data_IF_571530853991
#
_entry.id   IF_571530853991
#
_cell.length_a   1.000
_cell.length_b   1.000
_cell.length_c   1.000
_cell.angle_alpha   90.00
_cell.angle_beta   90.00
_cell.angle_gamma   90.00
#
_symmetry.space_group_name_H-M   'P 1'
#
loop_
_entity.id
_entity.type
_entity.pdbx_description
1 polymer ?
#
# COMPACT_ATOMS: atom_id res chain seq x y z
N UNK A 1 38.19 23.39 5.66
CA UNK A 1 37.33 23.88 4.81
C UNK A 1 35.73 23.18 5.23
N UNK A 2 34.57 24.40 5.85
CA UNK A 2 33.79 23.85 6.49
C UNK A 2 32.87 23.66 5.20
N UNK A 3 32.04 22.69 5.35
CA UNK A 3 31.10 21.89 4.54
C UNK A 3 30.01 22.58 5.21
N UNK A 4 28.96 23.54 4.52
CA UNK A 4 27.73 24.42 4.83
C UNK A 4 26.85 22.92 4.20
N UNK A 5 26.56 22.44 5.35
CA UNK A 5 25.69 21.55 4.38
C UNK A 5 23.70 22.23 4.21
N UNK A 6 22.56 22.58 3.65
CA UNK A 6 22.39 23.08 3.51
C UNK A 6 21.19 22.40 4.16
N UNK A 7 20.10 23.15 5.06
CA UNK A 7 18.97 22.76 5.98
C UNK A 7 18.42 21.99 5.47
N UNK A 8 18.03 21.78 4.20
CA UNK A 8 16.87 21.36 2.87
C UNK A 8 17.89 19.78 2.69
N UNK A 9 19.11 20.04 2.99
CA UNK A 9 19.73 18.41 2.61
C UNK A 9 19.62 17.82 4.41
N UNK A 10 19.55 18.55 5.10
CA UNK A 10 19.32 17.71 6.29
C UNK A 10 18.20 17.09 6.47
N UNK A 11 17.17 17.52 5.91
CA UNK A 11 15.99 17.16 6.23
C UNK A 11 15.47 16.07 5.23
N UNK A 12 16.05 16.18 3.98
CA UNK A 12 16.19 15.39 3.06
C UNK A 12 16.73 13.36 3.79
N UNK A 13 17.45 13.55 4.31
CA UNK A 13 18.47 12.66 5.15
C UNK A 13 18.02 12.47 6.26
N UNK A 14 17.35 12.65 6.88
CA UNK A 14 16.19 12.84 7.95
C UNK A 14 15.12 11.93 8.12
N UNK A 15 14.19 12.42 6.67
CA UNK A 15 13.31 11.63 5.87
C UNK A 15 13.92 9.81 5.44
N UNK A 16 15.24 9.84 5.08
CA UNK A 16 15.50 9.08 3.54
C UNK A 16 16.17 7.56 5.45
N UNK A 17 16.19 8.10 6.41
CA UNK A 17 17.31 7.76 7.07
C UNK A 17 15.77 7.14 8.14
N UNK A 18 14.87 7.80 8.24
CA UNK A 18 13.72 7.90 9.01
C UNK A 18 12.75 6.32 8.38
N UNK A 19 12.45 6.64 6.80
CA UNK A 19 11.92 5.67 6.10
C UNK A 19 12.56 4.69 5.87
N UNK A 20 13.90 4.29 6.10
CA UNK A 20 14.41 3.00 5.86
C UNK A 20 14.42 2.07 7.21
N UNK A 21 14.38 2.60 8.13
CA UNK A 21 14.16 2.73 9.36
C UNK A 21 13.05 1.59 9.20
N UNK A 22 12.00 2.18 9.20
CA UNK A 22 10.18 1.91 9.00
C UNK A 22 10.18 0.71 8.43
N UNK A 23 10.47 1.06 7.11
CA UNK A 23 10.70 0.23 6.07
C UNK A 23 10.65 -1.73 6.33
N UNK A 24 12.50 -1.15 6.74
CA UNK A 24 12.96 -2.21 7.25
C UNK A 24 12.15 -2.94 8.17
N UNK A 25 11.80 -2.54 9.73
CA UNK A 25 11.59 -2.95 10.68
C UNK A 25 10.01 -3.87 10.47
N UNK A 26 9.36 -2.67 9.41
CA UNK A 26 7.64 -2.82 9.39
C UNK A 26 7.61 -4.30 8.96
N UNK A 27 8.60 -4.31 7.33
CA UNK A 27 8.63 -5.21 6.69
C UNK A 27 9.13 -6.75 7.76
N UNK A 28 10.09 -6.71 8.30
CA UNK A 28 10.74 -7.88 9.08
C UNK A 28 9.35 -7.91 9.98
N UNK A 29 8.46 -6.98 10.70
CA UNK A 29 7.65 -7.35 11.97
C UNK A 29 6.22 -8.46 10.80
N UNK A 30 6.52 -8.65 9.64
CA UNK A 30 5.46 -9.24 9.52
C UNK A 30 5.67 -10.67 8.84
N UNK A 31 7.37 -10.92 9.50
CA UNK A 31 8.06 -12.20 9.53
C UNK A 31 7.67 -12.36 10.58
N UNK A 32 8.82 -14.58 11.22
CA UNK A 32 8.58 -14.49 12.29
C UNK A 32 9.91 -14.01 13.21
N UNK A 33 10.35 -13.04 12.29
CA UNK A 33 11.52 -12.12 13.12
C UNK A 33 10.52 -11.11 13.94
N UNK A 34 9.72 -10.87 13.93
CA UNK A 34 8.95 -10.28 15.01
C UNK A 34 8.93 -10.49 16.15
N UNK A 35 9.56 -11.85 16.66
CA UNK A 35 9.02 -12.03 18.09
C UNK A 35 10.48 -11.47 18.51
N UNK A 36 11.81 -11.25 17.91
CA UNK A 36 13.13 -10.49 18.44
C UNK A 36 12.31 -9.26 18.94
N UNK A 37 11.47 -8.12 18.46
CA UNK A 37 11.38 -7.13 18.42
C UNK A 37 10.25 -6.01 18.75
N UNK A 38 8.92 -7.19 19.03
CA UNK A 38 7.86 -7.16 19.31
C UNK A 38 7.56 -6.01 20.45
N UNK A 39 6.06 -5.70 21.04
CA UNK A 39 5.94 -5.27 21.75
C UNK A 39 6.94 -3.58 22.43
N UNK A 40 7.47 -3.16 23.04
CA UNK A 40 8.19 -1.77 23.43
C UNK A 40 9.28 -1.83 22.44
N UNK A 41 9.80 -2.85 22.13
CA UNK A 41 11.16 -2.26 21.03
C UNK A 41 10.72 -1.54 19.74
N UNK A 42 9.32 -2.31 19.21
CA UNK A 42 8.75 -2.09 18.13
C UNK A 42 8.74 -0.47 17.69
N UNK A 43 7.29 0.04 19.30
CA UNK A 43 7.09 1.06 19.64
C UNK A 43 7.71 1.90 19.67
N UNK A 44 9.06 1.67 20.32
CA UNK A 44 10.42 2.68 19.96
C UNK A 44 11.04 3.38 19.11
N UNK A 45 10.89 2.11 18.14
CA UNK A 45 11.25 2.37 16.58
C UNK A 45 10.98 3.13 15.94
N UNK A 46 9.18 2.90 16.16
CA UNK A 46 8.18 4.15 14.88
C UNK A 46 8.24 5.26 15.93
N UNK A 47 8.40 5.48 17.24
CA UNK A 47 8.53 6.89 18.21
C UNK A 47 9.94 7.55 17.40
N UNK A 48 10.99 6.94 17.47
CA UNK A 48 12.05 7.26 16.49
C UNK A 48 12.18 7.81 15.43
N UNK A 49 11.33 7.24 14.48
CA UNK A 49 11.00 7.58 13.15
C UNK A 49 9.99 8.80 13.19
N UNK A 50 9.24 8.75 13.75
CA UNK A 50 8.51 10.48 14.18
C UNK A 50 9.25 11.23 14.21
N UNK A 51 10.26 11.21 15.30
CA UNK A 51 11.29 11.96 15.53
C UNK A 51 11.69 12.47 14.53
N UNK A 52 12.26 11.99 13.89
CA UNK A 52 12.95 12.23 12.49
C UNK A 52 12.21 13.02 11.64
N UNK A 53 11.08 12.30 11.45
CA UNK A 53 10.26 13.12 10.51
C UNK A 53 9.46 14.53 11.03
N UNK A 54 9.61 14.89 12.40
CA UNK A 54 9.48 16.47 12.86
C UNK A 54 10.37 16.71 12.45
N UNK A 55 11.87 16.34 13.16
CA UNK A 55 13.01 17.06 12.72
C UNK A 55 13.45 17.63 10.84
N UNK A 56 12.58 16.76 10.47
CA UNK A 56 12.91 16.63 8.64
C UNK A 56 11.63 18.25 8.48
N UNK A 57 10.43 18.58 8.97
CA UNK A 57 9.44 19.32 9.05
C UNK A 57 10.00 20.54 9.57
N UNK A 58 10.90 20.59 10.53
CA UNK A 58 11.33 21.78 11.26
C UNK A 58 12.55 22.39 10.27
N UNK A 59 13.11 21.52 9.17
CA UNK A 59 13.82 22.26 8.52
C UNK A 59 13.60 22.71 7.52
N UNK A 60 12.41 22.56 7.12
CA UNK A 60 11.06 23.18 5.79
C UNK A 60 10.74 24.84 6.17
N UNK A 61 11.52 25.83 5.47
CA UNK A 61 11.86 26.95 6.04
C UNK A 61 10.40 28.14 5.38
N UNK A 62 9.46 27.36 4.35
CA UNK A 62 8.46 28.05 3.83
C UNK A 62 6.97 27.25 3.75
N UNK A 63 6.32 27.55 4.79
CA UNK A 63 4.79 26.98 4.61
C UNK A 63 3.79 28.05 3.99
N UNK A 64 2.96 27.39 3.07
CA UNK A 64 1.81 28.06 2.66
C UNK A 64 0.44 27.30 3.27
N UNK A 65 -1.04 28.16 3.44
CA UNK A 65 -1.74 28.09 3.88
C UNK A 65 -2.32 26.62 3.18
N UNK A 66 -2.12 26.17 2.35
CA UNK A 66 -2.16 24.79 1.80
C UNK A 66 -1.52 23.55 2.49
N UNK A 67 -0.17 23.97 2.93
CA UNK A 67 0.67 23.21 3.78
C UNK A 67 -0.22 23.09 5.53
N UNK A 68 -0.64 24.00 5.79
CA UNK A 68 -1.39 24.01 7.00
C UNK A 68 -2.64 23.52 7.16
N UNK A 69 -3.76 23.30 5.86
CA UNK A 69 -4.37 22.50 5.61
C UNK A 69 -4.31 21.20 5.57
N UNK A 70 -3.45 20.66 4.86
CA UNK A 70 -2.95 19.15 4.70
C UNK A 70 -2.56 18.04 5.90
N UNK A 71 -1.78 19.56 6.78
CA UNK A 71 -1.25 19.26 7.90
C UNK A 71 -2.27 18.95 8.86
N UNK A 72 -3.44 19.69 9.29
CA UNK A 72 -5.09 19.58 9.63
C UNK A 72 -5.55 18.29 9.30
N UNK A 73 -5.73 18.00 7.99
CA UNK A 73 -5.91 16.48 7.04
C UNK A 73 -5.65 15.42 7.93
N UNK A 74 -4.04 15.68 7.86
CA UNK A 74 -3.53 14.76 8.56
C UNK A 74 -3.18 14.17 9.70
N UNK A 75 -3.25 14.95 10.56
CA UNK A 75 -3.29 15.09 11.83
C UNK A 75 -5.06 14.26 12.34
N UNK A 76 -6.06 14.76 11.32
CA UNK A 76 -7.21 14.44 11.65
C UNK A 76 -7.06 12.79 11.32
N UNK A 77 -6.59 12.55 10.59
CA UNK A 77 -7.12 11.17 9.92
C UNK A 77 -5.60 10.41 10.67
N UNK A 78 -4.52 10.90 10.94
CA UNK A 78 -3.71 9.86 11.83
C UNK A 78 -4.50 10.12 13.53
N UNK A 79 -5.12 10.80 13.85
CA UNK A 79 -6.31 10.29 15.27
C UNK A 79 -6.90 9.36 14.70
N UNK A 80 -7.59 9.77 13.65
CA UNK A 80 -9.05 8.59 13.21
C UNK A 80 -8.59 7.06 13.07
N UNK A 81 -7.46 7.28 12.94
CA UNK A 81 -6.82 5.16 11.86
C UNK A 81 -5.97 5.14 13.67
N UNK A 82 -5.38 5.83 14.45
CA UNK A 82 -4.56 5.37 15.55
C UNK A 82 -6.02 5.05 16.55
N UNK A 83 -7.23 5.78 16.57
CA UNK A 83 -8.17 5.44 17.89
C UNK A 83 -9.39 4.21 16.92
N UNK A 84 -8.91 3.55 16.06
CA UNK A 84 -9.87 2.90 15.15
C UNK A 84 -8.64 1.49 15.43
N UNK A 85 -7.60 1.41 15.39
CA UNK A 85 -6.35 0.56 15.55
C UNK A 85 -7.05 -0.50 16.64
N UNK A 86 -6.86 -1.61 16.05
CA UNK A 86 -6.93 -2.68 17.50
C UNK A 86 -5.84 -3.75 17.59
N UNK A 87 -4.68 -3.63 16.61
CA UNK A 87 -3.72 -4.26 16.77
C UNK A 87 -2.32 -3.17 16.71
N UNK A 88 -1.11 -3.79 16.33
CA UNK A 88 0.41 -2.98 16.27
C UNK A 88 0.53 -3.26 14.82
N UNK A 89 0.12 -3.76 13.91
CA UNK A 89 0.11 -3.66 12.32
C UNK A 89 -0.73 -2.05 12.04
N UNK A 90 -1.79 -2.27 12.29
CA UNK A 90 -3.30 -1.19 12.15
C UNK A 90 -2.27 0.36 13.01
N UNK A 91 -1.56 0.16 13.70
CA UNK A 91 -0.97 1.22 14.47
C UNK A 91 0.26 1.78 14.07
N UNK A 92 1.01 1.60 12.88
CA UNK A 92 1.57 2.09 11.52
C UNK A 92 1.01 3.11 10.81
N UNK A 93 -0.40 2.58 10.40
CA UNK A 93 -1.28 3.66 9.58
C UNK A 93 -1.16 5.16 9.78
N UNK A 94 -1.12 5.60 11.27
CA UNK A 94 -0.97 6.94 11.52
C UNK A 94 0.52 7.40 11.45
N UNK A 95 1.42 6.67 11.10
CA UNK A 95 2.94 6.86 10.97
C UNK A 95 3.13 7.01 9.33
N UNK A 96 2.37 6.12 8.74
CA UNK A 96 2.25 6.03 7.04
C UNK A 96 1.68 7.50 6.76
N UNK A 97 0.71 8.19 7.26
CA UNK A 97 -0.20 9.24 6.85
C UNK A 97 0.85 10.37 7.03
N UNK A 98 1.11 10.52 7.87
CA UNK A 98 2.76 11.58 8.26
C UNK A 98 4.11 11.18 7.47
N UNK A 99 4.22 10.15 7.18
CA UNK A 99 4.94 9.73 6.14
C UNK A 99 5.08 10.24 4.27
N UNK A 100 3.96 10.11 4.14
CA UNK A 100 3.32 10.34 3.09
C UNK A 100 3.26 11.91 3.03
N UNK A 101 2.97 12.81 3.85
CA UNK A 101 2.85 14.15 4.32
C UNK A 101 4.09 14.72 4.14
N UNK A 102 5.32 14.36 4.79
CA UNK A 102 6.86 14.39 4.85
C UNK A 102 7.49 14.28 3.85
N UNK A 103 6.72 13.18 2.75
CA UNK A 103 7.28 12.79 1.36
C UNK A 103 7.02 13.61 1.21
N UNK A 104 6.03 15.08 0.49
CA UNK A 104 5.62 15.54 -0.38
C UNK A 104 6.47 16.71 -1.71
N UNK A 105 7.12 16.90 -0.49
CA UNK A 105 8.67 17.92 -1.06
C UNK A 105 9.87 17.24 -1.59
N UNK A 106 10.04 15.82 -1.44
CA UNK A 106 10.57 14.42 -1.79
C UNK A 106 10.87 14.07 -2.79
N UNK A 107 12.06 13.79 -3.89
CA UNK A 107 11.41 13.34 -5.00
C UNK A 107 11.40 11.48 -5.01
N UNK A 108 10.05 11.06 -5.42
CA UNK A 108 9.39 9.69 -4.99
C UNK A 108 9.90 8.93 -5.95
N UNK A 109 11.07 9.24 -7.09
CA UNK A 109 12.17 8.00 -7.46
C UNK A 109 12.78 7.78 -6.41
N UNK A 110 13.68 8.51 -6.10
CA UNK A 110 14.89 8.14 -4.53
C UNK A 110 13.99 7.67 -3.78
N UNK A 111 12.78 7.48 -3.11
CA UNK A 111 12.12 6.53 -2.56
C UNK A 111 11.76 5.41 -2.91
N UNK A 112 11.13 5.59 -4.23
CA UNK A 112 10.86 3.98 -4.76
C UNK A 112 12.24 3.35 -5.01
N UNK A 113 13.36 3.51 -4.82
CA UNK A 113 15.06 2.97 -5.35
C UNK A 113 15.02 2.57 -3.69
N UNK A 114 15.21 3.11 -2.73
CA UNK A 114 15.16 3.17 -1.59
C UNK A 114 14.07 1.56 -1.18
N UNK A 115 12.89 1.36 -1.61
CA UNK A 115 11.91 0.75 -1.18
C UNK A 115 12.32 -0.58 -1.52
N UNK A 116 12.80 -0.36 -3.41
CA UNK A 116 13.16 -1.82 -3.83
C UNK A 116 14.57 -2.47 -3.25
N UNK A 117 15.19 -2.05 -3.25
CA UNK A 117 16.69 -2.31 -2.30
C UNK A 117 16.25 -2.92 -1.16
N UNK A 118 15.38 -2.18 0.10
CA UNK A 118 15.17 -2.58 1.34
C UNK A 118 13.79 -3.87 1.36
N UNK A 119 12.70 -3.69 0.39
CA UNK A 119 11.68 -4.71 0.13
C UNK A 119 12.55 -5.93 -0.06
N UNK A 120 13.79 -5.93 -1.51
CA UNK A 120 14.51 -6.99 -1.64
C UNK A 120 15.21 -8.03 -0.72
N UNK A 121 15.79 -6.66 0.09
CA UNK A 121 16.42 -7.53 0.98
C UNK A 121 15.95 -8.33 2.00
N UNK A 122 15.38 -7.66 2.30
CA UNK A 122 14.24 -8.10 3.75
C UNK A 122 13.59 -9.65 2.79
N UNK A 123 12.88 -9.43 1.75
CA UNK A 123 12.35 -10.26 1.31
C UNK A 123 12.81 -12.19 0.93
N UNK A 124 14.43 -11.74 0.65
CA UNK A 124 15.26 -12.77 0.33
C UNK A 124 15.79 -13.16 1.94
N UNK A 125 16.27 -12.43 2.88
CA UNK A 125 16.70 -13.00 3.84
C UNK A 125 16.09 -13.49 4.77
N UNK A 126 14.79 -13.27 4.79
CA UNK A 126 13.39 -13.97 5.48
C UNK A 126 13.37 -14.74 4.83
N UNK A 127 13.70 -15.49 3.38
CA UNK A 127 13.52 -16.44 2.86
C UNK A 127 14.75 -17.70 3.01
N UNK A 128 15.60 -16.90 3.11
CA UNK A 128 16.73 -17.59 2.75
C UNK A 128 16.85 -17.95 4.56
N UNK A 129 16.77 -17.28 5.61
CA UNK A 129 16.45 -17.56 6.92
C UNK A 129 15.90 -18.84 7.41
N UNK A 130 14.58 -18.90 6.56
CA UNK A 130 13.58 -20.14 7.08
C UNK A 130 13.64 -21.50 6.12
N UNK A 131 14.62 -21.31 5.24
CA UNK A 131 15.44 -22.62 4.36
C UNK A 131 16.60 -22.90 5.34
N UNK A 132 17.48 -22.32 5.93
CA UNK A 132 18.12 -22.38 6.93
C UNK A 132 18.06 -22.99 8.50
N UNK A 133 16.59 -22.83 8.52
CA UNK A 133 16.31 -23.10 10.01
C UNK A 133 16.59 -21.88 11.01
N UNK A 134 16.74 -20.83 10.67
CA UNK A 134 17.22 -19.53 11.68
C UNK A 134 15.82 -19.23 11.84
N UNK A 135 14.94 -19.07 11.11
CA UNK A 135 13.41 -18.89 11.21
C UNK A 135 12.39 -19.95 11.00
N UNK A 136 11.19 -20.29 11.88
CA UNK A 136 10.53 -21.51 11.28
C UNK A 136 10.00 -21.08 9.86
N UNK A 137 9.77 -22.13 9.11
CA UNK A 137 9.03 -21.88 7.99
C UNK A 137 7.77 -22.80 7.97
N UNK A 138 6.53 -22.09 8.11
CA UNK A 138 5.11 -22.54 8.78
C UNK A 138 4.99 -23.40 7.24
N UNK A 139 3.79 -24.40 7.64
CA UNK A 139 3.13 -24.56 6.36
C UNK A 139 1.89 -25.73 6.68
N UNK A 140 0.48 -25.07 6.30
CA UNK A 140 -0.83 -24.66 5.98
C UNK A 140 -0.98 -25.91 4.99
N UNK A 141 -1.40 -27.20 5.24
CA UNK A 141 -2.21 -28.22 4.60
C UNK A 141 -3.58 -28.52 4.66
N UNK A 142 -4.41 -27.40 4.07
CA UNK A 142 -5.91 -27.98 3.99
C UNK A 142 -6.38 -28.91 2.53
N UNK A 143 -7.42 -29.62 2.60
CA UNK A 143 -7.81 -30.82 1.91
C UNK A 143 -7.74 -30.57 0.53
N UNK A 144 -7.38 -28.79 0.21
CA UNK A 144 -7.74 -28.69 -0.98
C UNK A 144 -6.43 -27.64 -1.64
N UNK A 145 -5.72 -27.66 -0.77
CA UNK A 145 -4.17 -26.64 -0.90
C UNK A 145 -3.07 -27.01 0.12
N UNK A 146 -1.96 -26.57 0.10
CA UNK A 146 -1.10 -26.83 0.39
C UNK A 146 -0.34 -25.28 0.48
N UNK A 147 0.00 -24.74 1.67
CA UNK A 147 1.00 -23.21 1.88
C UNK A 147 1.55 -23.29 2.33
N UNK A 148 2.93 -23.06 1.82
CA UNK A 148 4.47 -22.52 2.75
C UNK A 148 4.56 -21.17 2.83
N UNK A 149 5.24 -20.65 4.12
CA UNK A 149 4.71 -19.21 4.54
C UNK A 149 6.04 -18.73 4.49
N UNK A 150 6.84 -19.42 3.69
CA UNK A 150 8.47 -18.77 3.48
C UNK A 150 9.14 -17.66 4.79
N UNK A 151 8.58 -18.26 6.23
CA UNK A 151 9.66 -17.38 6.84
C UNK A 151 8.16 -16.21 7.63
N UNK A 152 7.18 -16.08 6.61
CA UNK A 152 6.54 -14.95 7.10
C UNK A 152 5.52 -15.71 8.18
N UNK A 153 5.34 -14.20 8.43
CA UNK A 153 3.58 -15.01 9.20
C UNK A 153 2.54 -14.87 8.65
N UNK A 154 2.07 -14.80 7.07
CA UNK A 154 1.07 -15.25 6.74
C UNK A 154 1.14 -15.29 5.23
N UNK A 155 1.01 -16.58 4.48
CA UNK A 155 1.71 -16.93 3.26
C UNK A 155 1.83 -15.60 2.02
N UNK A 156 0.49 -15.43 1.82
CA UNK A 156 0.71 -13.87 1.12
C UNK A 156 1.27 -12.85 1.37
N UNK A 157 2.22 -12.43 2.66
CA UNK A 157 3.47 -11.70 2.57
C UNK A 157 4.31 -11.23 1.59
N UNK A 158 4.73 -13.02 0.99
CA UNK A 158 5.80 -12.57 0.92
C UNK A 158 5.78 -12.32 -0.28
N UNK A 159 4.27 -12.52 -1.66
CA UNK A 159 4.24 -12.38 -2.95
C UNK A 159 3.38 -10.86 -2.71
N UNK A 160 3.08 -10.14 -1.32
CA UNK A 160 2.55 -8.68 -1.84
C UNK A 160 4.03 -7.85 -1.65
N UNK A 161 4.82 -7.87 -1.01
CA UNK A 161 6.50 -7.68 -0.44
C UNK A 161 7.09 -7.54 -2.10
N UNK A 162 6.95 -8.91 -3.25
CA UNK A 162 7.40 -8.89 -4.55
C UNK A 162 6.69 -8.66 -5.02
N UNK A 163 5.31 -8.13 -5.23
CA UNK A 163 4.69 -7.29 -6.25
C UNK A 163 4.86 -5.87 -5.77
N UNK A 164 5.15 -5.57 -4.92
CA UNK A 164 5.58 -4.31 -4.72
C UNK A 164 7.01 -3.83 -5.31
N UNK A 165 7.68 -5.00 -5.39
CA UNK A 165 9.12 -4.61 -6.02
C UNK A 165 8.65 -4.60 -7.22
N UNK A 166 8.33 -5.67 -8.26
CA UNK A 166 7.63 -6.09 -9.63
C UNK A 166 7.53 -4.31 -10.14
N UNK A 167 6.33 -4.09 -9.06
CA UNK A 167 5.70 -2.45 -9.80
C UNK A 167 6.96 -1.16 -9.67
N UNK A 168 7.99 -1.47 -8.42
CA UNK A 168 9.00 -0.26 -8.08
C UNK A 168 10.14 -0.45 -9.33
N UNK A 169 10.51 -1.60 -9.75
CA UNK A 169 11.16 -2.03 -10.78
C UNK A 169 10.89 -1.68 -12.11
N UNK A 170 9.85 -2.19 -12.46
CA UNK A 170 9.42 -1.21 -13.66
C UNK A 170 9.05 -0.36 -13.64
N UNK A 171 8.69 0.28 -12.89
CA UNK A 171 8.38 2.12 -12.91
C UNK A 171 9.38 2.36 -12.57
N UNK A 172 10.69 2.44 -11.96
CA UNK A 172 12.02 2.91 -12.03
C UNK A 172 12.47 3.03 -13.51
N UNK A 173 12.51 1.77 -14.40
CA UNK A 173 13.34 1.82 -15.73
C UNK A 173 12.23 2.24 -16.44
N UNK A 174 11.17 1.85 -16.71
CA UNK A 174 10.07 2.08 -17.69
C UNK A 174 10.47 1.39 -18.78
N UNK A 175 10.38 2.21 -20.01
CA UNK A 175 10.78 1.64 -21.45
C UNK A 175 12.51 1.08 -21.55
N UNK A 176 13.21 1.32 -20.71
CA UNK A 176 14.36 1.32 -20.30
C UNK A 176 14.77 -0.07 -19.77
N UNK A 177 13.87 -0.98 -19.12
CA UNK A 177 13.91 -2.53 -18.12
C UNK A 177 14.27 -3.54 -19.46
N UNK A 178 15.48 -3.86 -18.97
CA UNK A 178 15.90 -5.25 -19.72
C UNK A 178 15.03 -6.37 -19.79
N UNK A 179 15.00 -6.75 -20.89
CA UNK A 179 14.25 -7.95 -21.11
C UNK A 179 14.67 -9.24 -19.93
N UNK A 180 15.94 -9.63 -19.87
CA UNK A 180 16.22 -10.20 -18.85
C UNK A 180 15.72 -9.73 -17.79
N UNK A 181 15.46 -8.92 -17.22
CA UNK A 181 14.76 -7.87 -15.79
C UNK A 181 13.77 -8.70 -15.71
N UNK A 182 12.58 -8.56 -16.95
CA UNK A 182 11.28 -8.89 -16.74
C UNK A 182 11.36 -10.63 -16.71
N UNK A 183 11.86 -11.29 -17.36
CA UNK A 183 12.59 -12.72 -17.43
C UNK A 183 12.63 -13.55 -15.69
N UNK A 184 13.76 -12.46 -15.26
CA UNK A 184 13.89 -12.43 -13.69
C UNK A 184 12.11 -12.61 -12.74
N UNK A 185 11.85 -11.76 -12.75
CA UNK A 185 10.35 -11.50 -11.89
C UNK A 185 9.28 -12.16 -12.55
N UNK A 186 9.40 -12.44 -13.68
CA UNK A 186 8.24 -13.56 -14.01
C UNK A 186 8.78 -14.97 -13.38
N UNK A 187 9.84 -15.38 -12.84
CA UNK A 187 10.40 -16.24 -12.49
C UNK A 187 10.03 -16.61 -11.29
N UNK A 188 10.50 -15.40 -10.41
CA UNK A 188 10.46 -14.80 -9.27
C UNK A 188 8.91 -15.04 -8.55
N UNK A 189 8.31 -14.24 -9.27
CA UNK A 189 6.92 -14.12 -9.16
C UNK A 189 5.87 -15.56 -9.40
N UNK A 190 6.90 -16.35 -10.07
CA UNK A 190 6.05 -17.98 -10.15
C UNK A 190 6.48 -18.79 -9.42
N UNK A 191 7.54 -18.84 -8.77
CA UNK A 191 8.42 -19.33 -7.68
C UNK A 191 7.53 -19.45 -6.62
N UNK A 192 7.38 -18.04 -6.15
CA UNK A 192 6.54 -17.52 -4.88
C UNK A 192 4.71 -18.02 -5.03
N UNK A 193 4.57 -17.94 -6.04
CA UNK A 193 3.19 -18.64 -6.71
C UNK A 193 3.03 -19.61 -6.08
N UNK A 194 3.74 -20.76 -6.53
CA UNK A 194 3.68 -22.15 -6.58
C UNK A 194 4.03 -22.58 -4.91
N UNK A 195 4.56 -21.67 -4.49
CA UNK A 195 4.98 -21.90 -2.92
C UNK A 195 3.77 -21.72 -1.99
N UNK A 196 3.51 -20.03 -2.18
CA UNK A 196 2.15 -19.59 -1.51
C UNK A 196 1.01 -20.15 -1.58
N UNK A 197 0.29 -20.47 -3.27
CA UNK A 197 -1.08 -20.23 -3.90
C UNK A 197 -1.26 -18.62 -3.66
N UNK A 198 -0.49 -17.61 -4.07
CA UNK A 198 -0.95 -16.51 -3.92
C UNK A 198 -1.54 -15.60 -5.17
N UNK A 199 -3.25 -15.92 -5.80
CA UNK A 199 -3.24 -16.47 -7.07
C UNK A 199 -3.43 -14.86 -7.11
N UNK A 200 -4.29 -13.88 -6.64
CA UNK A 200 -4.89 -12.40 -6.30
C UNK A 200 -3.43 -11.70 -7.02
N UNK A 201 -2.38 -11.61 -5.62
CA UNK A 201 -1.23 -10.89 -6.30
C UNK A 201 -0.42 -10.72 -7.42
N UNK A 202 -0.21 -12.28 -7.45
CA UNK A 202 0.82 -12.90 -8.31
C UNK A 202 -0.17 -12.65 -9.76
N UNK A 203 -0.89 -12.82 -9.91
CA UNK A 203 -1.93 -12.45 -11.22
C UNK A 203 -1.78 -10.67 -11.77
N UNK A 204 -1.77 -9.83 -10.70
CA UNK A 204 -1.99 -8.68 -10.90
C UNK A 204 0.06 -8.53 -10.94
N UNK A 205 0.64 -8.76 -10.36
CA UNK A 205 2.28 -8.91 -10.70
C UNK A 205 2.35 -9.47 -12.52
N UNK A 206 1.86 -9.88 -12.49
CA UNK A 206 1.93 -11.05 -13.94
C UNK A 206 1.67 -9.93 -15.08
N UNK A 207 0.47 -9.72 -14.76
CA UNK A 207 -0.18 -8.41 -15.58
C UNK A 207 0.60 -7.11 -15.55
N UNK A 208 1.27 -6.78 -14.90
CA UNK A 208 2.38 -5.43 -14.97
C UNK A 208 3.58 -5.48 -16.08
N UNK A 209 3.96 -6.83 -15.55
CA UNK A 209 5.15 -7.59 -16.33
C UNK A 209 4.58 -7.84 -17.97
N UNK A 210 3.20 -8.08 -18.36
CA UNK A 210 2.90 -7.91 -19.49
C UNK A 210 2.99 -7.13 -20.15
N UNK A 211 2.01 -6.03 -19.71
CA UNK A 211 2.03 -4.59 -19.70
C UNK A 211 3.26 -3.75 -19.85
N UNK A 212 4.86 -4.09 -18.97
CA UNK A 212 5.88 -3.75 -19.28
C UNK A 212 6.49 -4.33 -20.65
N UNK A 213 6.09 -5.65 -21.23
CA UNK A 213 6.38 -5.72 -22.47
C UNK A 213 5.81 -5.27 -23.53
N UNK A 214 4.84 -5.44 -23.45
CA UNK A 214 3.32 -4.74 -24.50
C UNK A 214 4.08 -3.38 -24.81
N UNK A 215 4.29 -2.22 -23.79
CA UNK A 215 4.89 -0.77 -24.05
C UNK A 215 6.24 -0.83 -24.54
N UNK A 216 7.00 -1.41 -24.25
CA UNK A 216 8.76 -2.19 -24.47
C UNK A 216 8.39 -2.11 -26.28
N UNK A 217 7.69 -3.24 -26.24
CA UNK A 217 7.60 -3.60 -28.16
C UNK A 217 6.59 -2.71 -28.92
N UNK A 218 5.88 -2.18 -28.12
CA UNK A 218 4.78 -1.41 -29.09
C UNK A 218 4.73 0.17 -28.23
N UNK A 219 5.32 0.88 -28.69
CA UNK A 219 5.88 2.04 -27.53
C UNK A 219 4.38 3.17 -28.15
N UNK A 220 3.84 2.91 -29.05
CA UNK A 220 3.03 3.83 -29.93
C UNK A 220 1.43 3.03 -29.82
N UNK A 221 0.99 2.09 -29.09
CA UNK A 221 -0.03 1.68 -28.76
C UNK A 221 -0.45 2.69 -27.92
N UNK A 222 -2.46 2.81 -28.82
CA UNK A 222 -3.00 3.70 -28.39
C UNK A 222 -4.21 3.22 -27.05
N UNK A 223 -3.14 3.80 -26.16
CA UNK A 223 -4.10 3.33 -24.51
C UNK A 223 -4.96 4.01 -24.58
N UNK A 224 -5.67 4.61 -25.29
CA UNK A 224 -6.80 5.42 -25.53
C UNK A 224 -8.46 5.38 -24.54
N UNK A 225 -8.42 3.60 -24.63
CA UNK A 225 -9.17 3.56 -23.44
C UNK A 225 -9.24 3.58 -22.09
N UNK A 226 -7.71 3.17 -21.78
CA UNK A 226 -7.22 3.27 -20.44
C UNK A 226 -7.34 4.90 -20.13
N UNK A 227 -7.21 5.64 -20.72
CA UNK A 227 -7.19 6.84 -20.14
C UNK A 227 -9.05 7.68 -19.68
N UNK A 228 -10.05 7.24 -20.41
CA UNK A 228 -11.33 7.42 -20.12
C UNK A 228 -11.45 6.42 -18.90
N UNK A 229 -11.29 4.97 -18.45
CA UNK A 229 -11.82 4.17 -17.58
C UNK A 229 -11.00 4.52 -16.36
N UNK A 230 -9.75 4.33 -16.00
CA UNK A 230 -9.11 4.01 -15.56
C UNK A 230 -9.08 5.30 -14.15
N UNK A 231 -9.30 6.37 -14.78
CA UNK A 231 -9.74 7.66 -13.78
C UNK A 231 -10.62 7.53 -12.29
N UNK A 232 -11.39 6.45 -13.11
CA UNK A 232 -12.17 6.12 -12.51
C UNK A 232 -12.49 4.92 -11.63
N UNK A 233 -11.62 4.33 -11.63
CA UNK A 233 -11.07 2.98 -11.08
C UNK A 233 -11.38 2.62 -9.82
N UNK A 234 -11.15 3.62 -8.86
CA UNK A 234 -11.33 3.54 -7.52
C UNK A 234 -12.45 3.75 -7.00
N UNK A 235 -13.42 4.65 -7.64
CA UNK A 235 -15.11 4.94 -7.93
C UNK A 235 -15.57 3.50 -7.69
N UNK A 236 -15.23 2.86 -9.60
CA UNK A 236 -16.04 2.14 -9.62
C UNK A 236 -15.58 0.74 -8.99
N UNK A 237 -14.50 0.14 -8.20
CA UNK A 237 -14.47 -1.20 -7.71
C UNK A 237 -14.75 -1.03 -6.05
N UNK A 238 -14.75 0.49 -5.40
CA UNK A 238 -15.64 0.54 -4.03
C UNK A 238 -16.51 0.58 -3.82
N UNK A 239 -17.44 1.08 -5.02
CA UNK A 239 -18.73 1.25 -5.36
C UNK A 239 -19.51 -0.21 -5.25
N UNK A 240 -18.48 -0.84 -6.43
CA UNK A 240 -19.23 -2.18 -6.55
C UNK A 240 -19.04 -3.51 -5.56
N UNK A 241 -17.66 -2.89 -4.46
CA UNK A 241 -17.03 -3.97 -3.49
C UNK A 241 -18.20 -3.80 -2.47
N UNK A 242 -18.58 -2.26 -1.85
CA UNK A 242 -19.46 -2.37 -0.64
C UNK A 242 -20.78 -2.44 -1.09
N UNK A 243 -20.82 -2.37 -2.40
CA UNK A 243 -22.82 -2.42 -3.02
C UNK A 243 -22.52 -4.12 -2.93
N UNK A 244 -22.02 -5.36 -3.10
CA UNK A 244 -22.06 -6.39 -3.28
C UNK A 244 -22.32 -7.12 -1.96
N UNK A 245 -21.01 -6.44 -1.43
CA UNK A 245 -21.04 -6.99 0.13
C UNK A 245 -22.30 -6.41 0.72
N UNK A 246 -22.54 -5.56 0.70
CA UNK A 246 -24.41 -4.75 1.88
C UNK A 246 -25.28 -6.06 1.33
N UNK A 247 -25.30 -6.07 0.14
CA UNK A 247 -26.64 -6.16 -0.56
C UNK A 247 -26.30 -7.81 -0.34
N UNK A 248 -25.30 -9.15 0.28
CA UNK A 248 -25.34 -10.46 -0.41
C UNK A 248 -26.39 -10.93 0.81
N UNK A 249 -27.31 -11.72 0.31
CA UNK A 249 -28.41 -12.24 1.25
C UNK A 249 -27.97 -13.59 1.19
N UNK A 250 -28.13 -14.52 0.61
CA UNK A 250 -27.64 -15.85 -0.12
C UNK A 250 -28.89 -16.15 -0.81
N UNK A 251 -30.06 -15.61 -1.02
CA UNK A 251 -31.00 -15.96 -1.75
C UNK A 251 -31.27 -16.05 -3.20
N UNK A 252 -30.25 -16.08 -3.86
CA UNK A 252 -30.56 -16.04 -5.30
C UNK A 252 -29.04 -16.85 -5.70
N UNK A 253 -28.93 -17.81 -7.15
CA UNK A 253 -28.51 -18.57 -7.37
C UNK A 253 -26.81 -17.78 -7.86
N UNK A 254 -27.12 -16.78 -8.67
CA UNK A 254 -26.08 -16.01 -9.12
C UNK A 254 -24.81 -15.10 -7.76
N UNK A 255 -25.82 -14.94 -6.45
CA UNK A 255 -25.05 -14.33 -5.38
C UNK A 255 -24.16 -15.44 -5.35
N UNK A 256 -24.88 -16.75 -4.93
CA UNK A 256 -24.16 -18.03 -4.52
C UNK A 256 -22.52 -18.39 -4.88
N UNK A 257 -23.12 -18.23 -6.56
CA UNK A 257 -22.39 -18.26 -7.72
C UNK A 257 -20.82 -17.41 -7.31
N UNK A 258 -21.72 -16.63 -7.38
CA UNK A 258 -20.47 -15.17 -7.19
C UNK A 258 -19.48 -15.03 -5.47
N UNK A 259 -20.01 -15.83 -4.37
CA UNK A 259 -19.38 -16.09 -3.44
C UNK A 259 -18.45 -17.02 -3.48
N UNK A 260 -19.00 -17.66 -4.04
CA UNK A 260 -18.21 -19.22 -4.26
C UNK A 260 -16.78 -18.70 -5.13
N UNK A 261 -17.26 -18.23 -6.14
CA UNK A 261 -15.58 -17.33 -6.83
C UNK A 261 -15.03 -16.68 -6.10
N UNK A 262 -15.53 -15.87 -5.11
CA UNK A 262 -14.56 -15.33 -4.40
C UNK A 262 -13.96 -16.23 -3.08
N UNK A 263 -14.34 -17.44 -2.92
CA UNK A 263 -14.04 -17.93 -1.77
C UNK A 263 -14.97 -17.85 -0.49
N UNK A 264 -16.10 -17.40 -0.51
CA UNK A 264 -16.89 -16.65 0.43
C UNK A 264 -16.27 -15.90 1.46
N UNK A 265 -15.94 -14.67 0.90
CA UNK A 265 -15.57 -13.34 0.91
C UNK A 265 -16.25 -12.12 1.32
N UNK A 266 -17.46 -12.85 0.42
CA UNK A 266 -18.77 -12.01 0.07
C UNK A 266 -19.57 -12.24 1.26
N UNK A 267 -19.92 -13.40 2.05
CA UNK A 267 -20.80 -13.90 2.94
C UNK A 267 -19.90 -12.86 4.32
N UNK A 268 -18.94 -13.62 4.43
CA UNK A 268 -17.84 -12.95 5.42
C UNK A 268 -17.87 -11.13 5.75
N UNK A 269 -17.56 -10.64 4.84
CA UNK A 269 -17.51 -9.27 4.37
C UNK A 269 -19.24 -8.91 5.31
N UNK A 270 -20.30 -9.66 4.46
CA UNK A 270 -21.74 -9.19 5.19
C UNK A 270 -22.17 -9.49 6.46
N UNK A 271 -21.40 -10.74 6.77
CA UNK A 271 -21.54 -11.30 8.48
C UNK A 271 -20.66 -10.30 9.68
N UNK A 272 -19.46 -9.70 8.68
CA UNK A 272 -19.40 -8.33 9.53
C UNK A 272 -19.79 -7.71 9.70
N UNK A 273 -20.09 -6.99 8.46
CA UNK A 273 -21.34 -5.59 8.45
C UNK A 273 -22.30 -5.99 9.52
N UNK A 274 -23.59 -7.48 9.35
CA UNK A 274 -24.14 -7.07 10.49
C UNK A 274 -23.57 -7.48 11.60
N UNK A 275 -22.33 -7.79 12.06
CA UNK A 275 -22.39 -7.76 13.80
C UNK A 275 -21.58 -7.00 14.20
N UNK A 276 -20.58 -6.24 13.11
CA UNK A 276 -20.30 -4.39 13.58
C UNK A 276 -20.52 -3.35 13.41
N UNK A 277 -21.63 -3.48 12.27
CA UNK A 277 -22.09 -2.13 11.24
C UNK A 277 -20.99 -1.64 10.95
N UNK A 278 -20.76 -0.34 10.36
CA UNK A 278 -20.26 1.03 10.13
C UNK A 278 -21.08 2.13 10.58
N UNK A 279 -20.22 3.36 10.51
CA UNK A 279 -20.38 4.34 11.24
C UNK A 279 -19.89 5.48 10.18
N UNK A 280 -20.79 6.96 10.68
CA UNK A 280 -20.29 8.13 9.79
C UNK A 280 -18.72 8.15 10.44
N UNK A 281 -18.33 8.04 11.78
CA UNK A 281 -16.81 7.33 12.15
C UNK A 281 -16.26 6.57 12.57
N UNK A 282 -14.82 6.85 13.02
CA UNK A 282 -14.11 5.28 13.41
C UNK A 282 -15.13 4.58 14.41
N UNK A 283 -14.68 3.16 14.24
CA UNK A 283 -15.24 1.85 14.88
C UNK A 283 -14.40 0.90 14.88
N UNK A 284 -13.79 0.21 16.60
CA UNK A 284 -12.74 -0.58 16.25
C UNK A 284 -13.45 -2.22 16.10
N UNK A 285 -12.58 -2.53 15.12
CA UNK A 285 -13.36 -3.78 14.15
C UNK A 285 -12.18 -4.56 14.77
N UNK A 286 -12.97 -5.88 15.47
CA UNK A 286 -11.82 -7.31 15.63
C UNK A 286 -12.36 -8.40 14.19
N UNK A 287 -11.37 -8.17 13.72
CA UNK A 287 -11.41 -9.20 12.56
C UNK A 287 -9.80 -10.25 12.95
N UNK A 288 -10.62 -11.61 12.57
CA UNK A 288 -9.21 -12.65 13.52
C UNK A 288 -9.43 -14.04 11.96
N UNK A 289 -7.92 -13.25 11.66
CA UNK A 289 -7.48 -14.29 10.46
C UNK A 289 -6.60 -15.54 10.44
N UNK A 290 -5.97 -16.25 9.36
CA UNK A 290 -5.55 -17.14 9.34
C UNK A 290 -3.74 -16.67 9.76
N UNK A 291 -3.25 -15.92 9.98
CA UNK A 291 -2.23 -15.47 10.08
C UNK A 291 -1.96 -16.26 11.92
N UNK A 292 -0.21 -15.87 11.70
CA UNK A 292 0.46 -16.49 12.77
C UNK A 292 0.33 -15.36 13.47
N UNK A 293 0.29 -15.57 14.80
CA UNK A 293 0.80 -14.76 15.77
C UNK A 293 2.24 -14.14 15.96
N UNK A 294 2.51 -13.23 17.22
CA UNK A 294 3.93 -12.88 17.36
C UNK A 294 5.04 -14.33 17.41
N UNK A 295 4.63 -15.63 17.98
CA UNK A 295 5.38 -16.36 18.48
C UNK A 295 5.38 -17.98 17.09
N UNK A 296 4.72 -17.59 16.29
CA UNK A 296 4.20 -18.68 15.37
C UNK A 296 3.13 -19.57 15.54
N UNK A 297 2.59 -19.17 16.66
CA UNK A 297 1.18 -19.80 16.55
C UNK A 297 -0.33 -19.28 15.81
N UNK A 298 -0.83 -20.74 15.20
CA UNK A 298 -2.13 -19.92 14.81
C UNK A 298 -3.53 -19.86 15.85
N UNK A 299 -3.82 -18.77 15.35
CA UNK A 299 -5.41 -18.70 16.29
C UNK A 299 -6.28 -19.68 15.97
N UNK A 300 -7.06 -20.54 16.94
CA UNK A 300 -7.90 -21.50 17.03
C UNK A 300 -9.51 -20.52 16.81
N UNK A 301 -9.43 -19.61 17.03
CA UNK A 301 -11.17 -18.66 17.20
C UNK A 301 -11.65 -18.53 15.99
N UNK A 302 -12.60 -18.44 16.09
CA UNK A 302 -13.15 -18.24 14.72
C UNK A 302 -13.16 -17.17 13.65
N UNK A 303 -12.49 -17.74 12.60
CA UNK A 303 -12.22 -16.93 11.02
C UNK A 303 -13.47 -16.51 10.93
N UNK A 304 -12.70 -15.09 11.04
CA UNK A 304 -13.92 -13.91 10.23
C UNK A 304 -13.51 -12.76 9.49
N UNK A 305 -12.13 -13.18 8.99
CA UNK A 305 -11.41 -11.73 8.25
C UNK A 305 -12.20 -11.54 7.05
N UNK A 306 -12.04 -9.95 6.99
CA UNK A 306 -12.50 -9.51 5.49
C UNK A 306 -11.68 -9.28 4.68
N UNK A 307 -11.50 -10.11 3.65
CA UNK A 307 -10.38 -9.72 2.52
C UNK A 307 -10.82 -8.75 1.35
N UNK A 308 -10.91 -7.43 1.76
CA UNK A 308 -11.72 -6.45 1.10
C UNK A 308 -11.29 -5.14 1.87
N UNK A 309 -10.16 -4.40 1.38
CA UNK A 309 -9.58 -3.16 1.39
C UNK A 309 -11.38 -2.07 1.54
N UNK A 310 -11.81 -2.41 0.50
CA UNK A 310 -13.22 -1.03 0.72
C UNK A 310 -13.93 -1.36 1.85
N UNK A 311 -13.98 -2.54 2.06
CA UNK A 311 -14.99 -2.94 3.25
C UNK A 311 -14.46 -2.62 4.85
N UNK A 312 -13.20 -3.08 5.15
CA UNK A 312 -12.43 -2.39 6.08
C UNK A 312 -12.25 -1.52 6.21
N UNK A 313 -12.55 -0.35 5.45
CA UNK A 313 -12.28 0.98 5.25
C UNK A 313 -13.46 1.53 5.90
N UNK A 314 -14.58 1.01 5.29
CA UNK A 314 -15.70 1.73 5.90
C UNK A 314 -16.24 1.42 7.29
N UNK A 315 -15.68 -0.07 7.12
CA UNK A 315 -16.48 -0.16 8.39
C UNK A 315 -14.89 0.39 10.16
N UNK A 316 -14.24 0.53 9.87
CA UNK A 316 -13.36 0.55 10.52
C UNK A 316 -12.71 2.34 10.77
N UNK A 317 -13.19 2.70 9.73
CA UNK A 317 -12.52 4.49 9.73
C UNK A 317 -14.32 5.27 9.25
N UNK A 318 -14.91 4.50 9.16
CA UNK A 318 -16.19 5.24 8.69
C UNK A 318 -16.63 5.98 7.19
N UNK A 319 -17.72 6.10 6.90
CA UNK A 319 -18.30 6.91 5.84
C UNK A 319 -17.57 7.78 5.25
N UNK A 320 -17.43 8.77 6.38
CA UNK A 320 -16.55 10.29 5.48
C UNK A 320 -15.26 10.00 5.41
N UNK A 321 -14.61 9.11 6.07
CA UNK A 321 -12.99 7.90 5.34
C UNK A 321 -13.19 7.93 4.53
N UNK A 322 -13.81 7.08 3.89
CA UNK A 322 -14.03 6.03 2.70
C UNK A 322 -14.34 7.25 1.71
N UNK A 323 -15.18 8.27 1.93
CA UNK A 323 -15.45 8.58 0.97
C UNK A 323 -14.34 9.88 0.73
N UNK A 324 -13.69 10.54 1.41
CA UNK A 324 -12.46 11.56 1.31
C UNK A 324 -11.46 10.82 0.46
N UNK A 325 -11.16 9.78 1.01
CA UNK A 325 -9.68 8.48 0.44
C UNK A 325 -10.27 8.16 -0.88
N UNK A 326 -11.56 8.10 -1.72
CA UNK A 326 -11.67 7.93 -2.88
C UNK A 326 -11.79 8.50 -3.78
N UNK A 327 -12.17 9.85 -2.92
CA UNK A 327 -11.95 11.49 -3.81
C UNK A 327 -10.29 11.69 -3.89
N UNK A 328 -9.45 11.63 -2.95
CA UNK A 328 -8.36 11.68 -3.32
C UNK A 328 -7.47 10.75 -4.35
N UNK A 329 -8.06 9.47 -4.22
CA UNK A 329 -7.49 8.77 -5.28
C UNK A 329 -8.03 8.75 -6.70
N UNK A 330 -9.02 9.36 -6.62
CA UNK A 330 -10.09 9.75 -8.17
C UNK A 330 -8.91 10.67 -8.43
N UNK A 331 -8.92 11.98 -7.66
CA UNK A 331 -7.93 13.05 -8.29
C UNK A 331 -7.04 12.62 -8.85
N UNK A 332 -6.12 12.30 -8.12
CA UNK A 332 -4.95 11.48 -7.95
C UNK A 332 -5.08 10.97 -9.44
N UNK A 333 -5.40 10.00 -9.81
CA UNK A 333 -6.01 9.31 -11.29
C UNK A 333 -6.15 9.82 -12.27
N UNK A 334 -6.91 11.04 -12.12
CA UNK A 334 -6.88 11.94 -12.91
C UNK A 334 -5.77 12.85 -13.26
N UNK A 335 -5.17 13.67 -12.28
CA UNK A 335 -3.78 13.88 -12.36
C UNK A 335 -3.31 13.20 -13.19
N UNK A 336 -2.90 11.81 -12.77
CA UNK A 336 -1.54 10.86 -13.70
C UNK A 336 -1.86 10.97 -15.04
N UNK A 337 -3.36 10.96 -15.19
CA UNK A 337 -3.93 10.78 -16.44
C UNK A 337 -3.44 12.44 -17.62
N UNK A 338 -3.08 13.15 -16.55
CA UNK A 338 -2.34 14.06 -17.28
C UNK A 338 -1.13 14.51 -17.35
N UNK A 339 -1.19 13.98 -16.69
CA UNK A 339 0.63 13.62 -16.94
C UNK A 339 1.17 12.68 -18.25
N UNK A 340 0.25 12.03 -18.36
CA UNK A 340 0.33 10.50 -19.60
C UNK A 340 1.26 9.76 -19.18
N UNK A 341 1.81 9.55 -17.31
CA UNK A 341 2.35 8.80 -16.78
C UNK A 341 1.51 7.18 -17.37
N UNK A 342 2.23 6.57 -18.08
CA UNK A 342 0.89 5.16 -18.28
C UNK A 342 1.27 4.26 -17.37
N UNK A 343 2.87 3.82 -16.80
CA UNK A 343 3.02 2.80 -15.60
C UNK A 343 2.45 3.17 -14.16
N UNK A 344 1.92 4.86 -13.75
CA UNK A 344 1.59 4.71 -12.75
C UNK A 344 -0.06 4.78 -12.96
N UNK A 345 -0.83 5.14 -13.99
CA UNK A 345 -2.07 4.88 -14.04
C UNK A 345 -2.57 3.61 -14.09
N UNK A 346 -1.73 2.56 -14.56
CA UNK A 346 -1.72 0.81 -14.79
C UNK A 346 -1.37 0.70 -13.46
N UNK A 347 -0.31 0.83 -12.53
CA UNK A 347 -0.18 0.22 -11.47
C UNK A 347 -1.84 1.04 -10.44
N UNK A 348 -1.80 2.06 -10.20
CA UNK A 348 -2.79 2.69 -9.26
C UNK A 348 -4.07 1.70 -10.08
N UNK A 349 -4.22 1.52 -11.27
CA UNK A 349 -5.94 0.81 -11.37
C UNK A 349 -5.39 -0.60 -11.08
N UNK A 350 -4.12 -1.55 -11.00
CA UNK A 350 -4.61 -2.54 -10.62
C UNK A 350 -4.22 -2.35 -9.16
N UNK A 351 -3.84 -1.79 -8.40
CA UNK A 351 -4.21 -1.09 -6.38
C UNK A 351 -5.46 -1.64 -6.88
N UNK A 352 -6.14 -0.44 -7.25
CA UNK A 352 -7.62 -0.32 -7.30
C UNK A 352 -8.52 -1.99 -7.08
N UNK A 353 -7.75 -2.65 -8.48
CA UNK A 353 -8.86 -3.77 -8.60
C UNK A 353 -8.44 -4.64 -7.27
N UNK A 354 -6.76 -4.84 -6.82
CA UNK A 354 -6.50 -5.25 -5.51
C UNK A 354 -7.32 -5.52 -4.39
N UNK A 355 -7.90 -4.30 -4.13
CA UNK A 355 -8.19 -3.22 -3.10
C UNK A 355 -9.88 -4.40 -3.27
N UNK A 356 -10.38 -5.22 -4.31
CA UNK A 356 -12.02 -5.68 -4.04
C UNK A 356 -11.58 -7.10 -3.14
N UNK A 357 -10.31 -7.62 -3.33
CA UNK A 357 -10.13 -9.02 -2.73
C UNK A 357 -8.66 -9.14 -1.42
N UNK A 358 -8.78 -7.92 -1.58
CA UNK A 358 -7.17 -7.78 -0.47
C UNK A 358 -7.41 -6.38 0.19
N UNK A 359 -6.61 -6.86 1.48
CA UNK A 359 -6.64 -5.46 2.23
C UNK A 359 -4.81 -4.88 2.84
N UNK A 360 -4.06 -5.83 2.61
CA UNK A 360 -2.58 -5.78 2.71
C UNK A 360 -2.03 -4.23 1.86
N UNK A 361 -2.60 -4.13 0.73
CA UNK A 361 -1.70 -2.36 0.08
C UNK A 361 -2.35 -1.30 0.88
N UNK A 362 -3.16 -1.09 1.42
CA UNK A 362 -3.51 -0.34 2.71
C UNK A 362 -1.90 0.27 3.37
N UNK A 363 -0.73 -0.67 3.49
CA UNK A 363 0.35 -0.60 4.35
C UNK A 363 1.57 0.24 3.52
N UNK A 364 2.30 1.16 3.20
CA UNK A 364 3.41 1.14 2.33
C UNK A 364 4.56 0.79 1.87
N UNK A 365 4.60 -0.29 3.60
CA UNK A 365 6.22 -1.42 3.44
C UNK A 365 4.81 -2.51 2.03
N UNK A 366 4.14 -2.49 2.15
CA UNK A 366 3.63 -2.96 1.22
C UNK A 366 3.06 -2.30 -0.53
N UNK A 367 3.07 -1.16 -0.10
CA UNK A 367 2.68 -0.13 -1.39
C UNK A 367 3.24 0.55 -1.44
N UNK A 368 4.17 1.12 -1.55
CA UNK A 368 5.26 2.18 -1.66
C UNK A 368 4.50 3.41 -2.81
N UNK A 369 3.55 3.21 -3.23
CA UNK A 369 3.08 4.10 -4.38
C UNK A 369 1.97 4.91 -3.79
N UNK A 370 1.73 4.96 -2.24
CA UNK A 370 1.22 5.86 -1.47
C UNK A 370 1.98 6.94 -1.51
N UNK A 371 3.31 7.02 -1.68
CA UNK A 371 3.78 8.80 -1.09
C UNK A 371 3.93 9.52 -2.68
N UNK A 372 3.45 9.25 -3.76
CA UNK A 372 2.82 9.87 -4.62
C UNK A 372 1.48 10.79 -4.50
N UNK A 373 0.55 10.46 -3.32
CA UNK A 373 -0.34 11.46 -2.72
C UNK A 373 0.55 12.38 -2.55
N UNK A 374 1.26 12.40 -1.99
CA UNK A 374 2.38 13.94 -1.17
C UNK A 374 2.43 15.06 -2.62
N UNK A 375 3.19 13.32 -3.45
CA UNK A 375 4.11 14.54 -4.29
C UNK A 375 2.93 15.33 -5.81
N UNK A 376 1.90 14.55 -5.97
CA UNK A 376 0.39 15.61 -6.35
C UNK A 376 0.21 16.21 -6.17
N UNK A 377 0.22 16.55 -4.89
CA UNK A 377 -0.49 17.85 -3.90
C UNK A 377 0.48 18.82 -4.22
N UNK A 378 1.48 18.47 -4.15
CA UNK A 378 2.53 19.64 -3.67
C UNK A 378 3.05 20.39 -5.12
N UNK A 379 2.93 19.44 -6.23
CA UNK A 379 3.31 19.82 -7.43
C UNK A 379 1.87 20.68 -8.15
N UNK A 380 1.11 20.49 -8.10
CA UNK A 380 -0.63 21.12 -7.81
C UNK A 380 -0.77 22.08 -7.41
N UNK A 381 -0.01 22.53 -6.28
CA UNK A 381 0.36 23.30 -5.82
C UNK A 381 1.13 24.48 -6.03
N UNK A 382 2.66 24.41 -6.74
CA UNK A 382 3.35 24.87 -7.29
C UNK A 382 2.81 25.51 -8.35
N UNK A 383 2.51 24.55 -9.31
CA UNK A 383 2.29 25.23 -10.67
C UNK A 383 1.29 26.66 -10.49
N UNK A 384 -0.22 26.31 -9.56
CA UNK A 384 -1.04 27.11 -9.83
C UNK A 384 -0.61 28.39 -8.96
N UNK A 385 0.85 28.48 -8.09
CA UNK A 385 1.14 29.22 -7.36
C UNK A 385 2.11 30.48 -8.66
N UNK A 386 2.54 29.72 -9.26
CA UNK A 386 3.77 30.07 -10.48
C UNK A 386 2.54 31.04 -11.73
N UNK A 387 1.58 30.05 -11.68
CA UNK A 387 0.19 31.15 -12.88
C UNK A 387 -0.25 32.53 -12.11
N UNK A 388 -0.09 32.01 -10.87
CA UNK A 388 -0.75 33.60 -10.36
C UNK A 388 -0.13 34.63 -10.01
N UNK A 389 1.64 34.23 -9.82
CA UNK A 389 2.85 35.24 -9.97
C UNK A 389 2.48 36.35 -10.91
N UNK A 390 2.61 34.85 -12.49
CA UNK A 390 2.70 35.41 -13.90
C UNK A 390 1.58 36.53 -14.19
N UNK A 391 0.08 36.06 -13.62
CA UNK A 391 -0.83 37.22 -13.90
C UNK A 391 -0.55 38.15 -13.10
N UNK A 392 0.04 38.28 -11.57
CA UNK A 392 0.16 39.43 -11.08
C UNK A 392 1.58 40.06 -11.75
N UNK A 393 2.03 40.22 -12.37
CA UNK A 393 3.63 40.69 -13.00
C UNK A 393 3.01 40.99 -14.24
N UNK A 394 1.54 40.43 -15.18
CA UNK A 394 1.16 40.98 -16.30
C UNK A 394 0.04 42.32 -16.34
N UNK A 395 0.11 42.61 -14.92
CA UNK A 395 -0.93 43.54 -14.44
C UNK A 395 -0.23 45.04 -13.89
N UNK A 396 0.86 44.86 -13.98
CA UNK A 396 1.86 46.29 -13.95
C UNK A 396 2.92 46.62 -14.48
#
# INVERSE_FOLDING_TARGET
MKIRISKNHIGQLCFYFSYSIFLLFSLLSTSLYYKYFYGATYKTILIVCLLFLILKELTHNKYNYKDIILLLLVIISSVITFMAATNTEQKTIPLMIVFIYSARNIDFKKIAQISLVISSFVLGFVIVSSYFNIIENFFVNKADRTREYLGFRYALNSATIFSNIVFLKIYIDKEKIKLKTLGILFIINYLIYIYTDSRLTSFISLCFIIFAIIIKYLPNVKLRLLYYVFPFMYLICSTISIYFTINYKMLSNWQYNLNSMLSGRLSLGQDSIQTYGYGLFWKKLYLVGNGLDVNGEINFTSYNYVDNLYVQVLQRYGIIFIILLIIILTVVMFYITKLKDNYLLVIFALLAIHGIIDDLIIYPYYNTFWFILGHIYYNSSTKFINIHKKQRNLNY
#
